data_IF_569004859782
#
_entry.id   IF_569004859782
#
_cell.length_a   1.000
_cell.length_b   1.000
_cell.length_c   1.000
_cell.angle_alpha   90.00
_cell.angle_beta   90.00
_cell.angle_gamma   90.00
#
_symmetry.space_group_name_H-M   'P 1'
#
loop_
_entity.id
_entity.type
_entity.pdbx_description
1 polymer ?
#
# COMPACT_ATOMS: atom_id res chain seq x y z
N UNK A 1 17.18 29.62 30.58
CA UNK A 1 17.68 29.41 28.82
C UNK A 1 17.37 27.88 28.30
N UNK A 2 17.53 26.89 29.01
CA UNK A 2 16.76 25.33 27.98
C UNK A 2 15.45 25.87 27.75
N UNK A 3 14.43 26.10 28.17
CA UNK A 3 13.22 25.99 28.11
C UNK A 3 13.04 26.78 26.54
N UNK A 4 13.70 28.03 26.19
CA UNK A 4 13.61 28.28 24.62
C UNK A 4 14.73 27.46 23.90
N UNK A 5 15.36 26.38 23.98
CA UNK A 5 15.96 25.49 23.32
C UNK A 5 15.21 24.17 23.08
N UNK A 6 14.27 23.96 23.68
CA UNK A 6 13.32 22.82 23.98
C UNK A 6 12.47 22.73 23.22
N UNK A 7 11.75 24.58 23.03
CA UNK A 7 10.82 24.72 22.00
C UNK A 7 10.98 24.75 20.11
N UNK A 8 12.26 25.27 20.35
CA UNK A 8 13.45 25.01 19.34
C UNK A 8 13.77 24.05 18.87
N UNK A 9 14.13 22.90 19.35
CA UNK A 9 14.25 21.49 19.14
C UNK A 9 12.75 20.86 18.80
N UNK A 10 11.84 21.25 18.90
CA UNK A 10 10.48 20.22 19.08
C UNK A 10 9.78 21.06 17.74
N UNK A 11 9.61 21.87 17.57
CA UNK A 11 9.50 22.83 16.01
C UNK A 11 10.74 22.39 15.24
N UNK A 12 11.95 21.90 15.25
CA UNK A 12 12.51 21.44 13.91
C UNK A 12 12.66 19.81 13.99
N UNK A 13 12.26 19.36 14.96
CA UNK A 13 11.33 18.11 14.72
C UNK A 13 10.28 17.85 13.53
N UNK A 14 8.84 19.06 14.10
CA UNK A 14 8.07 18.77 13.01
C UNK A 14 7.40 19.57 11.75
N UNK A 15 9.06 19.92 11.16
CA UNK A 15 9.69 20.24 10.17
C UNK A 15 9.86 18.89 9.17
N UNK A 16 10.08 18.23 9.75
CA UNK A 16 10.87 16.61 9.31
C UNK A 16 9.74 16.21 8.56
N UNK A 17 8.85 15.82 9.65
CA UNK A 17 7.63 15.01 9.27
C UNK A 17 6.64 15.14 8.06
N UNK A 18 7.19 16.28 7.64
CA UNK A 18 6.45 16.60 6.29
C UNK A 18 6.56 16.16 4.71
N UNK A 19 8.45 16.57 4.97
CA UNK A 19 8.72 15.99 3.48
C UNK A 19 8.37 14.45 3.04
N UNK A 20 7.97 13.55 4.20
CA UNK A 20 7.53 12.23 3.19
C UNK A 20 6.15 12.28 2.31
N UNK A 21 5.60 13.31 1.85
CA UNK A 21 4.79 12.93 1.28
C UNK A 21 5.01 13.34 -0.65
N UNK A 22 5.85 13.51 -1.18
CA UNK A 22 6.65 14.08 -2.17
C UNK A 22 6.76 13.06 -3.51
N UNK A 23 7.04 11.39 -2.92
CA UNK A 23 6.91 10.22 -3.64
C UNK A 23 5.87 10.01 -4.22
N UNK A 24 4.58 10.46 -5.03
CA UNK A 24 4.14 9.84 -5.63
C UNK A 24 4.50 10.18 -6.79
N UNK A 25 4.89 9.27 -7.10
CA UNK A 25 6.05 9.06 -8.72
C UNK A 25 5.24 8.08 -9.46
N UNK A 26 4.48 9.49 -10.10
CA UNK A 26 3.06 8.95 -11.06
C UNK A 26 3.62 7.13 -11.98
N UNK A 27 3.32 6.46 -11.82
CA UNK A 27 3.52 5.49 -12.50
C UNK A 27 2.72 4.87 -13.50
N UNK A 28 3.10 5.13 -14.22
CA UNK A 28 3.00 4.61 -15.81
C UNK A 28 3.21 3.87 -16.01
N UNK A 29 3.39 2.49 -15.29
CA UNK A 29 3.96 1.76 -15.29
C UNK A 29 3.03 0.28 -15.16
N UNK A 30 2.84 -0.21 -16.21
CA UNK A 30 1.33 -1.37 -16.16
C UNK A 30 1.83 -2.35 -14.59
N UNK A 31 0.76 -1.85 -13.49
CA UNK A 31 0.50 -2.05 -12.56
C UNK A 31 -0.16 -3.36 -12.58
N UNK A 32 0.45 -3.71 -12.03
CA UNK A 32 0.11 -5.58 -11.87
C UNK A 32 -0.52 -5.76 -10.35
N UNK A 33 -1.42 -7.06 -10.31
CA UNK A 33 -1.29 -7.79 -8.66
C UNK A 33 -0.29 -8.31 -8.13
N UNK A 34 0.89 -9.11 -8.82
CA UNK A 34 2.32 -8.95 -8.56
C UNK A 34 2.88 -7.91 -7.96
N UNK A 35 2.53 -6.48 -8.49
CA UNK A 35 3.42 -5.46 -7.96
C UNK A 35 3.00 -4.58 -7.21
N UNK A 36 1.52 -4.73 -6.62
CA UNK A 36 1.01 -4.30 -5.32
C UNK A 36 1.27 -5.28 -4.11
N UNK A 37 1.67 -6.36 -4.42
CA UNK A 37 1.20 -6.75 -3.15
C UNK A 37 3.33 -6.95 -2.87
N UNK A 38 4.41 -6.77 -4.10
CA UNK A 38 5.65 -6.46 -3.48
C UNK A 38 5.18 -4.74 -2.70
N UNK A 39 4.56 -3.99 -3.41
CA UNK A 39 4.64 -2.50 -2.64
C UNK A 39 4.28 -2.88 -1.31
N UNK A 40 3.01 -3.70 -0.78
CA UNK A 40 2.54 -3.55 0.44
C UNK A 40 3.98 -4.50 1.37
N UNK A 41 4.65 -5.54 0.77
CA UNK A 41 5.34 -5.91 1.49
C UNK A 41 6.87 -4.95 1.91
N UNK A 42 6.82 -4.14 0.90
CA UNK A 42 8.69 -2.81 0.67
C UNK A 42 7.59 -2.10 2.14
N UNK A 43 6.47 -1.45 2.34
CA UNK A 43 5.83 -1.12 3.03
C UNK A 43 5.82 -1.71 4.54
N UNK A 44 6.33 -2.91 4.68
CA UNK A 44 5.86 -3.60 6.24
C UNK A 44 4.84 -4.00 6.47
N UNK A 45 3.79 -4.18 5.10
CA UNK A 45 2.66 -4.81 5.34
C UNK A 45 2.90 -6.36 5.04
N UNK A 46 2.00 -6.90 6.16
CA UNK A 46 2.16 -8.23 6.07
C UNK A 46 1.70 -8.81 4.80
N UNK A 47 1.61 -9.44 3.51
CA UNK A 47 1.14 -9.67 2.51
C UNK A 47 1.54 -10.70 2.02
N UNK A 48 1.39 -11.93 2.89
CA UNK A 48 1.84 -13.59 2.69
C UNK A 48 0.71 -13.98 2.05
N UNK A 49 1.28 -15.02 1.85
CA UNK A 49 0.42 -16.36 0.89
C UNK A 49 -0.74 -15.38 -0.11
N UNK A 50 -0.27 -14.66 -1.30
CA UNK A 50 -1.13 -15.08 -2.01
C UNK A 50 -1.65 -15.80 -2.74
N UNK A 51 -3.76 -15.77 -2.88
CA UNK A 51 -3.90 -17.77 -3.10
C UNK A 51 -4.81 -16.97 -4.66
N UNK A 52 -4.60 -17.30 -5.59
CA UNK A 52 -5.29 -17.56 -6.96
C UNK A 52 -6.92 -17.17 -6.36
N UNK A 53 -7.87 -16.36 -6.89
CA UNK A 53 -9.47 -16.33 -6.87
C UNK A 53 -9.61 -16.91 -8.33
N UNK A 54 -10.62 -18.18 -8.46
CA UNK A 54 -10.69 -18.44 -9.87
C UNK A 54 -11.99 -17.18 -10.72
N UNK A 55 -12.48 -17.08 -12.03
CA UNK A 55 -12.85 -16.14 -12.62
C UNK A 55 -14.08 -16.13 -12.18
N UNK A 56 -14.79 -17.20 -11.71
CA UNK A 56 -16.07 -17.24 -11.32
C UNK A 56 -16.74 -15.86 -10.35
N UNK A 57 -15.32 -16.19 -9.56
CA UNK A 57 -15.75 -15.35 -8.28
C UNK A 57 -15.82 -13.83 -8.74
N UNK A 58 -14.22 -13.34 -9.91
CA UNK A 58 -14.24 -12.11 -10.19
C UNK A 58 -14.75 -11.30 -11.49
N UNK A 59 -15.56 -12.59 -11.85
CA UNK A 59 -15.99 -12.15 -13.20
C UNK A 59 -15.11 -11.52 -14.55
N UNK A 60 -15.88 -11.09 -15.72
CA UNK A 60 -15.33 -11.23 -16.58
C UNK A 60 -13.97 -9.82 -17.25
N UNK A 61 -14.63 -8.99 -16.48
CA UNK A 61 -14.38 -7.16 -16.54
C UNK A 61 -12.70 -7.58 -15.76
N UNK A 62 -12.19 -8.23 -15.36
CA UNK A 62 -10.74 -8.23 -14.28
C UNK A 62 -9.91 -9.24 -15.38
N UNK A 63 -8.87 -9.09 -15.24
CA UNK A 63 -8.05 -10.06 -15.67
C UNK A 63 -7.12 -11.09 -14.77
N UNK A 64 -7.12 -10.97 -13.62
CA UNK A 64 -6.61 -11.60 -12.28
C UNK A 64 -6.86 -10.85 -11.23
N UNK A 65 -7.00 -11.53 -10.32
CA UNK A 65 -7.60 -11.33 -9.03
C UNK A 65 -7.02 -12.97 -7.95
N UNK A 66 -6.30 -12.13 -6.87
CA UNK A 66 -5.44 -12.46 -5.68
C UNK A 66 -6.14 -12.11 -4.46
N UNK A 67 -6.61 -13.12 -3.51
CA UNK A 67 -6.85 -12.88 -1.95
C UNK A 67 -5.25 -13.00 -1.09
N UNK A 68 -5.09 -11.93 -0.47
CA UNK A 68 -4.07 -11.60 0.74
C UNK A 68 -4.69 -11.93 1.79
N UNK A 69 -3.51 -11.99 2.91
CA UNK A 69 -4.11 -11.49 4.26
C UNK A 69 -3.55 -10.21 4.69
N UNK A 70 -4.00 -9.36 5.23
CA UNK A 70 -3.39 -7.90 5.52
C UNK A 70 -3.33 -7.39 7.13
N UNK A 71 -3.15 -8.25 7.93
CA UNK A 71 -3.12 -8.27 9.12
C UNK A 71 -2.74 -6.36 9.99
N UNK A 72 -1.94 -5.90 9.15
CA UNK A 72 -2.10 -4.73 9.51
C UNK A 72 -3.63 -3.76 9.25
N UNK A 73 -4.16 -4.28 8.59
CA UNK A 73 -5.81 -3.61 8.41
C UNK A 73 -6.76 -3.86 9.31
N UNK A 74 -6.26 -4.94 10.13
CA UNK A 74 -7.53 -5.47 11.42
C UNK A 74 -7.38 -6.95 11.76
N UNK A 75 -8.19 -7.33 12.83
CA UNK A 75 -8.19 -8.86 12.50
C UNK A 75 -9.04 -9.46 11.32
N UNK A 76 -8.43 -10.58 10.53
CA UNK A 76 -9.69 -10.92 9.69
C UNK A 76 -9.45 -10.19 8.01
N UNK A 77 -8.35 -9.44 8.03
CA UNK A 77 -8.25 -8.65 7.47
C UNK A 77 -7.96 -9.34 5.57
N UNK A 78 -8.91 -10.37 5.45
CA UNK A 78 -8.97 -10.89 3.97
C UNK A 78 -9.00 -10.05 2.94
N UNK A 79 -8.42 -9.61 2.53
CA UNK A 79 -7.72 -8.07 0.90
C UNK A 79 -7.87 -8.91 -0.11
N UNK A 80 -8.69 -8.68 -0.95
CA UNK A 80 -8.64 -8.76 -2.15
C UNK A 80 -8.02 -7.25 -3.14
N UNK A 81 -6.73 -8.05 -4.17
CA UNK A 81 -6.51 -7.16 -5.50
C UNK A 81 -6.99 -7.63 -6.69
N UNK A 82 -7.55 -6.84 -7.62
CA UNK A 82 -8.01 -6.76 -8.70
C UNK A 82 -6.69 -6.15 -9.54
N UNK A 83 -6.45 -7.15 -10.95
CA UNK A 83 -6.06 -5.74 -12.26
C UNK A 83 -6.96 -6.10 -13.20
N UNK A 84 -7.57 -4.92 -13.70
CA UNK A 84 -8.15 -4.96 -14.58
C UNK A 84 -7.85 -4.79 -16.38
N UNK A 85 -8.84 -5.39 -17.35
CA UNK A 85 -8.22 -6.07 -18.41
C UNK A 85 -8.38 -4.10 -18.83
N UNK A 86 -8.96 -3.30 -18.79
CA UNK A 86 -9.33 -2.04 -19.28
C UNK A 86 -9.44 -1.16 -17.89
N UNK A 87 -8.82 -0.02 -18.16
CA UNK A 87 -9.26 1.41 -17.58
C UNK A 87 -10.43 2.00 -17.27
N UNK A 88 -11.46 1.31 -18.29
CA UNK A 88 -12.87 1.74 -18.49
C UNK A 88 -13.59 0.88 -18.25
#
# INVERSE_FOLDING_TARGET
>A
MFKRLAVLLIGALLLFGLSACDSVKSMTNNVTVGKVIEEFKAAGLEADNPSDLPEKEFGNTRKEAKRILLPALGEDSGSRIFEFKNKE
#
